data_IF_607152912388
#
_entry.id   IF_607152912388
#
_cell.length_a   1.000
_cell.length_b   1.000
_cell.length_c   1.000
_cell.angle_alpha   90.00
_cell.angle_beta   90.00
_cell.angle_gamma   90.00
#
_symmetry.space_group_name_H-M   'P 1'
#
loop_
_entity.id
_entity.type
_entity.pdbx_description
1 polymer ?
#
# COMPACT_ATOMS: atom_id res chain seq x y z
N UNK A 1 -18.99 -4.85 -13.40
CA UNK A 1 -18.04 -6.51 -13.49
C UNK A 1 -17.38 -6.17 -14.20
N UNK A 2 -15.89 -6.17 -13.68
CA UNK A 2 -14.73 -6.56 -15.11
C UNK A 2 -15.04 -7.94 -16.20
N UNK A 3 -15.27 -7.13 -17.73
CA UNK A 3 -14.81 -8.02 -18.90
C UNK A 3 -13.33 -7.96 -19.65
N UNK A 4 -13.20 -9.38 -20.04
CA UNK A 4 -12.16 -9.51 -20.65
C UNK A 4 -12.35 -10.24 -22.44
N UNK A 5 -11.69 -9.93 -23.65
CA UNK A 5 -11.74 -10.37 -24.43
C UNK A 5 -10.07 -11.77 -24.49
N UNK A 6 -10.87 -12.52 -25.07
CA UNK A 6 -9.53 -13.57 -25.12
C UNK A 6 -9.92 -14.11 -26.13
N UNK A 7 -9.14 -14.07 -27.61
CA UNK A 7 -8.54 -14.60 -28.73
C UNK A 7 -10.03 -14.79 -29.17
N UNK A 8 -10.75 -13.32 -28.90
CA UNK A 8 -12.02 -12.92 -29.66
C UNK A 8 -13.51 -13.16 -29.08
N UNK A 9 -13.32 -14.31 -27.77
CA UNK A 9 -14.03 -14.64 -26.86
C UNK A 9 -14.30 -14.31 -25.72
N UNK A 10 -15.66 -13.36 -25.00
CA UNK A 10 -15.19 -12.62 -23.78
C UNK A 10 -15.71 -13.70 -23.00
N UNK A 11 -15.25 -13.32 -21.23
CA UNK A 11 -15.10 -13.66 -20.16
C UNK A 11 -15.46 -12.41 -19.17
N UNK A 12 -16.28 -13.34 -18.31
CA UNK A 12 -16.49 -12.44 -17.07
C UNK A 12 -15.12 -12.57 -15.80
N UNK A 13 -14.96 -11.52 -15.23
CA UNK A 13 -14.09 -11.46 -13.93
C UNK A 13 -14.38 -13.14 -12.84
N UNK A 14 -15.32 -13.45 -12.48
CA UNK A 14 -15.77 -15.17 -12.29
C UNK A 14 -16.44 -15.84 -12.60
N UNK A 15 -16.05 -16.03 -14.19
CA UNK A 15 -16.09 -17.01 -15.31
C UNK A 15 -15.68 -18.18 -14.78
N UNK A 16 -16.25 -19.38 -14.72
CA UNK A 16 -16.26 -20.81 -14.03
C UNK A 16 -14.80 -21.42 -15.40
N UNK A 17 -14.68 -21.11 -16.41
CA UNK A 17 -14.26 -21.31 -17.57
C UNK A 17 -12.71 -20.58 -17.60
N UNK A 18 -12.28 -19.59 -17.25
CA UNK A 18 -11.82 -18.56 -17.10
C UNK A 18 -10.39 -19.05 -16.45
N UNK A 19 -10.24 -19.87 -15.93
CA UNK A 19 -8.81 -20.29 -15.24
C UNK A 19 -8.47 -21.51 -16.22
N UNK A 20 -9.31 -21.85 -17.26
CA UNK A 20 -8.36 -22.94 -18.10
C UNK A 20 -7.77 -22.22 -18.98
N UNK A 21 -8.89 -21.35 -19.67
CA UNK A 21 -8.48 -20.07 -20.79
C UNK A 21 -7.13 -19.67 -20.50
N UNK A 22 -6.99 -19.27 -19.22
CA UNK A 22 -5.75 -18.68 -18.95
C UNK A 22 -4.67 -19.36 -18.67
N UNK A 23 -4.85 -20.56 -18.52
CA UNK A 23 -4.04 -21.70 -18.47
C UNK A 23 -3.32 -22.02 -19.52
N UNK A 24 -4.11 -21.75 -20.96
CA UNK A 24 -4.09 -22.18 -22.41
C UNK A 24 -2.66 -21.12 -22.78
N UNK A 25 -3.63 -19.66 -22.54
CA UNK A 25 -2.88 -18.56 -23.27
C UNK A 25 -1.47 -18.24 -22.33
N UNK A 26 -1.37 -18.28 -20.76
CA UNK A 26 -0.07 -18.20 -20.37
C UNK A 26 1.16 -18.86 -20.86
N UNK A 27 1.05 -19.40 -22.05
CA UNK A 27 2.79 -20.07 -22.23
C UNK A 27 2.60 -19.50 -23.79
N UNK A 28 1.46 -18.73 -24.20
CA UNK A 28 1.32 -18.15 -25.46
C UNK A 28 1.90 -16.89 -25.48
N UNK A 29 2.29 -16.53 -26.50
CA UNK A 29 2.25 -14.68 -26.46
C UNK A 29 0.47 -13.65 -27.19
N UNK A 30 -0.70 -14.74 -26.67
CA UNK A 30 -1.79 -13.87 -26.72
C UNK A 30 -1.98 -13.28 -25.34
N UNK A 31 -2.32 -12.20 -25.62
CA UNK A 31 -2.49 -11.29 -24.36
C UNK A 31 -4.31 -10.93 -24.09
N UNK A 32 -4.75 -11.11 -22.91
CA UNK A 32 -5.74 -10.96 -22.23
C UNK A 32 -6.34 -9.30 -22.68
N UNK A 33 -7.18 -9.07 -23.23
CA UNK A 33 -7.75 -7.06 -23.22
C UNK A 33 -8.79 -6.75 -21.86
N UNK A 34 -8.57 -5.97 -21.45
CA UNK A 34 -9.65 -5.34 -20.35
C UNK A 34 -10.74 -4.67 -21.31
N UNK A 35 -12.14 -4.70 -21.64
CA UNK A 35 -12.85 -4.26 -22.21
C UNK A 35 -13.42 -2.85 -21.47
N UNK A 36 -12.88 -2.23 -20.23
CA UNK A 36 -13.04 -1.07 -19.54
C UNK A 36 -12.85 0.01 -20.71
N UNK A 37 -11.92 -0.20 -21.73
CA UNK A 37 -11.96 1.58 -22.58
C UNK A 37 -12.02 0.86 -24.12
N UNK A 38 -12.35 1.17 -24.92
CA UNK A 38 -12.08 0.99 -26.64
C UNK A 38 -10.49 2.08 -27.38
N UNK A 39 -10.01 1.57 -27.94
CA UNK A 39 -9.75 -0.46 -28.12
C UNK A 39 -9.40 -0.99 -26.69
N UNK A 40 -9.62 -2.07 -26.63
CA UNK A 40 -9.40 -2.89 -25.25
C UNK A 40 -7.84 -2.85 -24.54
N UNK A 41 -7.49 -2.57 -23.46
CA UNK A 41 -6.37 -2.22 -23.09
C UNK A 41 -5.65 -3.76 -22.73
N UNK A 42 -4.71 -3.93 -23.13
CA UNK A 42 -3.70 -4.96 -22.94
C UNK A 42 -3.14 -5.43 -21.59
N UNK A 43 -3.48 -6.81 -21.31
CA UNK A 43 -3.28 -6.96 -20.15
C UNK A 43 -2.30 -8.84 -20.38
N UNK A 44 -1.81 -9.06 -19.03
CA UNK A 44 -0.96 -10.47 -19.27
C UNK A 44 -1.53 -11.44 -18.26
N UNK A 45 -1.04 -12.53 -18.50
CA UNK A 45 -1.32 -14.15 -17.65
C UNK A 45 -0.02 -13.94 -16.74
N UNK A 46 -0.19 -14.02 -15.20
CA UNK A 46 0.57 -14.21 -14.26
C UNK A 46 0.23 -15.80 -13.64
N UNK A 47 0.98 -16.76 -13.39
CA UNK A 47 1.19 -17.92 -12.28
C UNK A 47 1.53 -17.38 -10.89
N UNK A 48 0.02 -17.58 -10.05
CA UNK A 48 0.78 -16.96 -8.65
C UNK A 48 -0.36 -18.29 -7.84
N UNK A 49 0.59 -18.97 -6.95
CA UNK A 49 0.10 -19.63 -6.02
C UNK A 49 -0.38 -20.70 -6.49
N UNK A 50 -0.01 -21.38 -7.58
CA UNK A 50 -1.11 -22.24 -8.33
C UNK A 50 -1.79 -21.71 -9.51
N UNK A 51 -2.41 -20.35 -9.13
CA UNK A 51 -3.72 -19.91 -9.78
C UNK A 51 -3.04 -18.99 -10.96
N UNK A 52 -3.86 -18.84 -12.53
CA UNK A 52 -3.80 -17.79 -13.19
C UNK A 52 -4.50 -16.52 -12.99
N UNK A 53 -4.01 -15.81 -12.88
CA UNK A 53 -4.29 -13.86 -12.66
C UNK A 53 -3.98 -13.20 -13.58
N UNK A 54 -4.90 -12.41 -14.36
CA UNK A 54 -4.69 -11.17 -14.94
C UNK A 54 -4.24 -10.02 -14.36
N UNK A 55 -3.01 -9.50 -14.91
CA UNK A 55 -2.53 -8.27 -14.81
C UNK A 55 -2.25 -6.96 -15.48
N UNK A 56 -2.41 -5.97 -15.07
CA UNK A 56 -1.96 -4.97 -16.25
C UNK A 56 -0.79 -4.74 -16.48
N UNK A 57 -0.77 -4.71 -17.76
CA UNK A 57 0.74 -3.95 -18.35
C UNK A 57 1.05 -3.43 -17.34
N UNK A 58 2.63 -3.72 -17.37
CA UNK A 58 3.76 -2.22 -16.91
C UNK A 58 3.11 -1.04 -17.60
N UNK A 59 2.91 0.14 -16.72
CA UNK A 59 2.27 1.73 -16.95
C UNK A 59 1.31 1.88 -17.75
N UNK A 60 0.16 0.65 -18.04
CA UNK A 60 -0.74 1.27 -18.33
C UNK A 60 -1.71 1.18 -17.81
N UNK A 61 -1.77 1.59 -16.26
CA UNK A 61 -2.89 1.61 -15.50
C UNK A 61 -3.83 3.04 -15.63
N UNK A 62 -3.63 4.06 -16.42
CA UNK A 62 -3.98 5.19 -17.00
C UNK A 62 -5.03 5.35 -18.25
N UNK A 63 -4.23 4.27 -19.37
CA UNK A 63 -4.94 3.50 -19.73
C UNK A 63 -6.42 2.85 -20.10
N UNK A 64 -6.71 2.02 -18.54
CA UNK A 64 -7.94 1.56 -18.40
C UNK A 64 -9.25 2.88 -17.50
N UNK A 65 -10.31 2.81 -17.93
CA UNK A 65 -11.38 3.57 -17.30
C UNK A 65 -11.26 3.48 -15.61
N UNK A 66 -11.18 4.95 -15.77
CA UNK A 66 -11.64 5.51 -13.88
C UNK A 66 -12.32 4.45 -12.81
N UNK A 67 -13.24 4.02 -13.86
CA UNK A 67 -14.00 2.96 -12.68
C UNK A 67 -13.82 1.35 -12.80
N UNK A 68 -12.87 1.11 -13.85
CA UNK A 68 -11.67 0.00 -14.09
C UNK A 68 -11.08 -0.58 -12.65
N UNK A 69 -10.90 -1.76 -11.76
CA UNK A 69 -10.36 -2.04 -10.35
C UNK A 69 -8.73 -1.92 -11.34
N UNK A 70 -8.19 -1.87 -12.70
CA UNK A 70 -6.98 -1.93 -13.14
C UNK A 70 -6.22 -0.10 -13.33
N UNK A 71 -7.23 0.59 -13.03
CA UNK A 71 -6.98 1.87 -13.40
C UNK A 71 -6.11 2.43 -11.86
N UNK A 72 -5.04 3.03 -12.44
CA UNK A 72 -4.27 3.46 -11.31
C UNK A 72 -3.67 5.01 -12.19
N UNK A 73 -3.74 6.04 -11.42
CA UNK A 73 -3.42 7.71 -11.60
C UNK A 73 -1.99 6.98 -12.47
N UNK A 74 -1.61 8.36 -13.30
CA UNK A 74 0.12 7.98 -13.82
C UNK A 74 1.09 8.43 -12.57
N UNK A 75 2.37 7.80 -12.62
CA UNK A 75 3.47 7.06 -11.58
C UNK A 75 3.91 8.58 -11.33
N UNK A 76 3.70 9.76 -12.30
CA UNK A 76 3.87 10.65 -11.41
C UNK A 76 3.37 12.10 -10.46
N UNK A 77 2.08 11.24 -10.57
CA UNK A 77 1.22 11.64 -9.54
C UNK A 77 1.18 11.09 -8.03
N UNK A 78 2.18 10.40 -8.11
CA UNK A 78 1.96 9.51 -6.77
C UNK A 78 3.59 9.17 -6.44
N UNK A 79 4.41 8.87 -5.42
CA UNK A 79 5.64 8.83 -4.91
C UNK A 79 6.11 7.36 -5.97
N UNK A 80 5.34 6.87 -6.62
CA UNK A 80 5.95 4.87 -7.08
C UNK A 80 6.70 5.42 -8.55
N UNK A 81 6.72 6.52 -8.52
CA UNK A 81 7.62 7.22 -10.22
C UNK A 81 9.08 7.36 -9.94
N UNK A 82 9.58 7.83 -8.51
CA UNK A 82 11.23 7.52 -8.09
C UNK A 82 11.51 6.42 -8.16
N UNK A 83 10.73 5.12 -7.74
CA UNK A 83 11.37 4.08 -8.03
C UNK A 83 11.21 3.20 -8.91
N UNK A 84 10.17 3.09 -9.22
CA UNK A 84 9.68 2.64 -10.92
C UNK A 84 10.59 2.37 -11.86
N UNK A 85 10.97 1.28 -11.86
CA UNK A 85 12.20 0.99 -13.19
C UNK A 85 13.75 0.73 -12.37
N UNK A 86 13.75 1.08 -11.43
CA UNK A 86 15.09 1.22 -10.60
C UNK A 86 14.63 -0.18 -9.57
N UNK A 87 13.98 0.20 -8.66
CA UNK A 87 14.56 -0.53 -7.21
C UNK A 87 12.63 -1.97 -7.66
N UNK A 88 12.05 -1.42 -7.96
CA UNK A 88 10.79 -2.69 -8.54
C UNK A 88 10.93 -2.38 -10.29
N UNK A 89 11.32 -3.68 -10.48
CA UNK A 89 11.24 -4.30 -11.57
C UNK A 89 10.20 -5.24 -11.82
N UNK A 90 9.18 -5.14 -13.06
CA UNK A 90 8.52 -5.98 -13.32
C UNK A 90 8.55 -6.62 -14.49
N UNK A 91 8.57 -8.57 -14.74
CA UNK A 91 9.05 -9.08 -15.44
C UNK A 91 7.80 -9.68 -16.23
N UNK A 92 7.24 -8.97 -17.14
CA UNK A 92 6.02 -9.53 -17.86
C UNK A 92 5.81 -10.82 -18.45
N UNK A 93 7.11 -11.73 -18.93
CA UNK A 93 7.66 -13.17 -19.09
C UNK A 93 6.84 -14.12 -17.84
N UNK A 94 7.97 -13.79 -16.79
CA UNK A 94 7.75 -14.65 -16.09
C UNK A 94 6.54 -14.35 -15.00
N UNK A 95 6.14 -13.07 -14.94
CA UNK A 95 5.00 -12.33 -14.32
C UNK A 95 5.34 -12.04 -12.69
N UNK A 96 6.85 -12.29 -12.86
CA UNK A 96 7.12 -11.48 -10.84
C UNK A 96 7.47 -10.57 -11.25
N UNK A 97 7.90 -9.66 -9.88
CA UNK A 97 8.25 -8.39 -9.35
C UNK A 97 9.38 -8.28 -8.86
N UNK A 98 10.43 -7.83 -9.13
CA UNK A 98 12.09 -8.21 -8.56
C UNK A 98 11.61 -6.38 -7.57
N UNK A 99 11.71 -6.79 -6.36
CA UNK A 99 12.20 -5.58 -5.27
C UNK A 99 13.46 -5.35 -4.75
N UNK A 100 14.49 -4.59 -5.32
CA UNK A 100 15.39 -4.04 -4.60
C UNK A 100 15.41 -3.91 -3.52
N UNK A 101 15.90 -3.86 -1.95
CA UNK A 101 15.18 -3.20 -0.58
C UNK A 101 16.57 -2.75 -0.10
N UNK A 102 16.49 -1.51 0.42
CA UNK A 102 17.43 -0.96 1.34
C UNK A 102 18.50 -1.67 2.60
N UNK A 103 17.22 -2.60 2.94
CA UNK A 103 17.52 -2.65 4.33
C UNK A 103 17.60 -4.63 4.42
N UNK A 104 18.34 -4.79 5.22
CA UNK A 104 18.68 -6.11 5.36
C UNK A 104 17.82 -7.36 5.54
N UNK A 105 18.12 -8.93 4.98
CA UNK A 105 16.62 -9.64 5.24
C UNK A 105 18.02 -11.15 5.70
N UNK A 106 19.01 -10.44 6.31
CA UNK A 106 20.43 -11.42 7.29
C UNK A 106 20.82 -10.35 7.85
N UNK A 107 21.20 -11.04 9.48
CA UNK A 107 21.78 -10.40 9.98
C UNK A 107 23.52 -11.07 9.91
N UNK A 108 24.47 -10.12 9.82
CA UNK A 108 25.60 -11.00 10.04
C UNK A 108 26.35 -10.40 11.45
N UNK A 109 26.91 -11.06 12.45
CA UNK A 109 27.38 -10.49 13.40
C UNK A 109 28.94 -9.74 13.38
N UNK A 110 29.14 -8.30 13.78
CA UNK A 110 30.12 -7.78 13.50
C UNK A 110 30.11 -6.66 12.59
N UNK A 111 28.88 -7.13 11.47
CA UNK A 111 28.81 -6.05 10.26
C UNK A 111 27.93 -4.85 10.59
N UNK A 112 28.35 -4.00 10.89
CA UNK A 112 27.58 -2.53 10.90
C UNK A 112 25.67 -3.10 9.86
N UNK A 113 24.93 -3.11 10.29
CA UNK A 113 23.91 -3.01 9.29
C UNK A 113 23.97 -1.53 8.87
N UNK A 114 23.72 -1.83 7.46
CA UNK A 114 23.43 -0.60 6.56
C UNK A 114 22.36 0.79 7.72
N UNK A 115 23.19 2.16 7.26
CA UNK A 115 22.34 2.52 8.43
C UNK A 115 20.73 2.78 7.59
N UNK A 116 20.24 2.46 8.64
CA UNK A 116 18.49 2.92 7.37
C UNK A 116 18.54 4.15 7.95
N UNK A 117 17.84 4.72 6.77
CA UNK A 117 17.79 5.79 6.21
C UNK A 117 15.96 6.45 6.35
N UNK A 118 15.78 6.35 7.66
CA UNK A 118 14.26 7.10 8.10
C UNK A 118 14.22 8.31 8.25
N UNK A 119 15.90 8.81 8.39
CA UNK A 119 15.25 10.73 8.30
C UNK A 119 15.27 10.63 7.11
N UNK A 120 14.63 11.87 7.09
CA UNK A 120 14.74 12.90 5.52
C UNK A 120 16.00 13.25 5.70
N UNK A 121 16.94 12.78 5.25
CA UNK A 121 18.09 13.61 4.95
C UNK A 121 18.21 14.17 3.97
N UNK A 122 18.60 15.14 3.80
CA UNK A 122 18.04 16.97 3.14
C UNK A 122 19.06 16.64 1.73
N UNK A 123 19.33 15.23 1.30
CA UNK A 123 19.77 15.09 -0.42
C UNK A 123 18.69 15.24 -1.06
N UNK A 124 18.79 16.27 -1.93
CA UNK A 124 18.21 16.25 -3.13
C UNK A 124 17.52 14.90 -3.72
N UNK A 125 18.33 14.14 -4.09
CA UNK A 125 18.33 13.22 -4.28
C UNK A 125 17.97 11.84 -3.27
N UNK A 126 16.52 11.70 -3.32
CA UNK A 126 16.23 10.09 -2.67
C UNK A 126 16.88 8.84 -3.12
N UNK A 127 17.46 8.36 -2.88
CA UNK A 127 17.83 7.11 -3.43
C UNK A 127 16.94 6.05 -3.95
N UNK A 128 16.75 5.86 -5.07
CA UNK A 128 15.63 5.47 -6.02
C UNK A 128 16.14 4.19 -6.41
N UNK A 129 17.39 3.87 -6.00
CA UNK A 129 17.64 2.37 -6.41
C UNK A 129 16.95 1.43 -5.34
N UNK A 130 16.99 1.68 -4.50
CA UNK A 130 16.18 1.01 -3.45
C UNK A 130 15.07 0.92 -3.04
N UNK A 131 14.22 0.00 -2.05
CA UNK A 131 13.25 0.62 -1.27
C UNK A 131 13.38 0.75 -0.03
N UNK A 132 13.08 2.02 1.40
CA UNK A 132 12.91 2.31 1.94
C UNK A 132 12.04 0.86 3.21
N UNK A 133 12.41 0.45 4.29
CA UNK A 133 11.27 -0.47 4.78
C UNK A 133 9.47 0.28 4.63
N UNK A 134 9.34 1.97 4.59
CA UNK A 134 8.28 2.31 4.68
C UNK A 134 7.88 2.42 3.63
N UNK A 135 9.05 2.25 2.52
CA UNK A 135 8.49 2.11 0.86
C UNK A 135 8.34 0.81 0.41
N UNK A 136 8.90 -0.06 1.19
CA UNK A 136 7.80 -1.51 0.51
C UNK A 136 6.08 -1.23 1.67
N UNK A 137 6.44 -0.79 2.39
CA UNK A 137 4.61 -0.92 3.11
C UNK A 137 3.82 -0.40 2.26
N UNK A 138 4.11 1.10 2.23
CA UNK A 138 3.04 1.81 0.50
C UNK A 138 3.12 0.75 -0.49
N UNK A 139 4.23 0.29 -1.02
CA UNK A 139 4.12 -0.73 -2.47
C UNK A 139 3.15 -1.51 -1.93
N UNK A 140 3.47 -2.25 -1.39
CA UNK A 140 2.21 -3.45 -0.58
C UNK A 140 0.88 -3.27 -0.30
N UNK A 141 1.00 -1.67 0.10
CA UNK A 141 -0.39 -1.33 0.47
C UNK A 141 -0.76 -0.74 -0.70
N UNK A 142 -0.66 -0.28 -1.94
CA UNK A 142 -0.74 0.33 -3.30
C UNK A 142 -1.49 -1.41 -4.15
N UNK A 143 -0.41 -1.77 -4.57
CA UNK A 143 -0.69 -3.39 -4.85
C UNK A 143 -1.75 -4.52 -4.56
N UNK A 144 -2.11 -3.75 -2.67
CA UNK A 144 -3.48 -4.12 -2.30
C UNK A 144 -4.89 -3.65 -2.31
N UNK A 145 -4.94 -2.20 -3.39
CA UNK A 145 -5.41 -1.64 -3.68
C UNK A 145 -6.25 -1.02 -2.52
N UNK A 146 -5.91 -0.87 -1.25
CA UNK A 146 -5.74 -0.30 -0.27
C UNK A 146 -5.81 1.48 0.05
N UNK A 147 -5.25 1.83 -1.28
CA UNK A 147 -5.22 3.08 -1.38
C UNK A 147 -6.23 3.61 -2.28
N UNK A 148 -7.29 2.46 -2.80
CA UNK A 148 -7.99 2.76 -3.85
C UNK A 148 -9.58 3.06 -2.74
N UNK A 149 -10.68 3.70 -3.11
CA UNK A 149 -12.00 3.98 -2.97
C UNK A 149 -12.85 4.09 -3.57
N UNK A 150 -14.20 3.78 -3.27
CA UNK A 150 -15.49 4.16 -3.72
C UNK A 150 -16.41 3.42 -3.03
N UNK A 151 -17.56 4.59 -3.53
CA UNK A 151 -18.78 4.52 -2.30
C UNK A 151 -19.09 2.68 -2.03
N UNK A 152 -18.73 1.92 -2.79
CA UNK A 152 -19.07 0.55 -2.73
C UNK A 152 -18.34 -0.08 -1.91
N UNK A 153 -17.59 0.23 -1.16
CA UNK A 153 -16.65 -0.42 -0.28
C UNK A 153 -16.92 0.01 1.02
N UNK A 154 -17.91 1.14 0.87
CA UNK A 154 -18.40 1.55 2.89
C UNK A 154 -18.81 0.32 3.57
N UNK A 155 -17.70 0.11 4.65
CA UNK A 155 -18.45 -1.12 5.49
C UNK A 155 -17.75 -2.10 5.09
N UNK A 156 -16.76 -2.59 4.35
CA UNK A 156 -16.72 -3.37 3.53
C UNK A 156 -14.84 -3.81 3.99
N UNK A 157 -14.24 -3.27 4.43
CA UNK A 157 -12.76 -3.47 4.72
C UNK A 157 -12.73 -3.79 6.52
N UNK A 158 -12.54 -4.93 6.68
CA UNK A 158 -11.89 -5.26 8.17
C UNK A 158 -10.29 -5.99 8.11
N UNK A 159 -9.79 -6.00 9.30
CA UNK A 159 -8.47 -6.94 9.45
C UNK A 159 -7.89 -7.67 8.70
N UNK A 160 -9.20 -8.37 7.92
CA UNK A 160 -9.38 -9.88 7.11
C UNK A 160 -8.98 -9.48 5.93
N UNK A 161 -9.76 -8.23 5.71
CA UNK A 161 -9.66 -7.57 4.06
C UNK A 161 -8.16 -7.21 4.05
N UNK A 162 -7.62 -6.61 4.68
CA UNK A 162 -5.85 -6.09 4.52
C UNK A 162 -5.31 -7.44 4.63
N UNK A 163 -5.05 -8.02 5.41
CA UNK A 163 -4.44 -9.71 5.56
C UNK A 163 -4.57 -10.36 3.94
N UNK A 164 -5.33 -10.22 3.52
CA UNK A 164 -6.11 -11.15 2.58
C UNK A 164 -4.94 -10.64 1.35
N UNK A 165 -5.00 -8.97 1.37
CA UNK A 165 -4.85 -8.08 0.33
C UNK A 165 -3.48 -7.91 0.16
N UNK A 166 -3.20 -7.69 1.56
CA UNK A 166 -1.21 -7.80 1.38
C UNK A 166 -0.64 -9.07 0.93
N UNK A 167 -1.54 -9.56 1.93
CA UNK A 167 -0.50 -11.48 1.29
C UNK A 167 -0.79 -11.70 -0.11
N UNK A 168 -1.61 -11.66 -0.67
CA UNK A 168 -2.37 -11.50 -1.68
C UNK A 168 -1.04 -10.87 -2.90
N UNK A 169 -0.79 -9.23 -2.54
CA UNK A 169 0.24 -8.48 -3.17
C UNK A 169 2.04 -8.70 -3.04
N UNK A 170 1.76 -8.98 -1.88
CA UNK A 170 2.78 -9.84 -1.46
C UNK A 170 3.72 -11.16 -2.62
N UNK A 171 2.64 -11.48 -3.45
CA UNK A 171 2.52 -13.18 -3.81
C UNK A 171 3.80 -13.40 -4.77
N UNK A 172 4.29 -13.06 -6.07
CA UNK A 172 5.38 -12.67 -7.11
C UNK A 172 6.20 -11.92 -6.80
N UNK A 173 6.62 -11.44 -5.78
CA UNK A 173 7.74 -10.32 -5.02
C UNK A 173 8.84 -11.34 -4.67
N UNK A 174 9.96 -10.70 -5.43
CA UNK A 174 11.00 -11.78 -5.06
C UNK A 174 12.24 -10.55 -4.79
N UNK A 175 13.01 -10.61 -3.65
CA UNK A 175 14.00 -10.13 -3.35
C UNK A 175 15.68 -10.50 -3.43
N UNK A 176 16.16 -10.38 -4.25
CA UNK A 176 17.92 -11.27 -3.96
C UNK A 176 17.41 -12.43 -4.07
N UNK A 177 16.41 -12.96 -5.26
CA UNK A 177 16.47 -14.34 -5.45
C UNK A 177 15.56 -15.23 -4.41
N UNK A 178 14.90 -14.57 -3.80
CA UNK A 178 13.90 -15.42 -2.27
C UNK A 178 12.32 -14.43 -2.72
N UNK A 179 11.72 -15.53 -2.37
CA UNK A 179 10.30 -15.02 -2.33
C UNK A 179 9.80 -14.21 -1.12
N UNK A 180 9.15 -12.76 -1.61
CA UNK A 180 9.30 -12.00 -0.49
C UNK A 180 8.04 -12.70 0.32
N UNK A 181 7.38 -13.41 -0.13
CA UNK A 181 6.24 -14.06 0.96
C UNK A 181 6.90 -15.39 2.02
N UNK A 182 8.13 -15.73 1.47
CA UNK A 182 8.88 -16.60 2.45
C UNK A 182 9.28 -15.87 3.51
N UNK A 183 9.18 -14.59 3.82
CA UNK A 183 9.78 -13.74 4.48
C UNK A 183 8.83 -12.54 5.35
N UNK A 184 7.53 -12.53 4.67
CA UNK A 184 6.72 -11.62 4.89
C UNK A 184 5.92 -12.25 6.30
N UNK A 185 5.50 -11.55 7.52
CA UNK A 185 4.36 -12.05 8.48
C UNK A 185 3.61 -10.94 8.15
N UNK A 186 2.50 -11.24 7.86
CA UNK A 186 1.20 -10.24 8.57
C UNK A 186 0.10 -11.51 8.83
N UNK A 187 0.10 -10.83 10.15
CA UNK A 187 -1.17 -12.10 11.22
C UNK A 187 -2.25 -11.87 10.84
N UNK A 188 -2.73 -13.24 10.57
CA UNK A 188 -4.25 -13.62 10.15
C UNK A 188 -5.10 -13.35 11.55
N UNK A 189 -6.19 -12.64 11.09
CA UNK A 189 -7.47 -12.46 11.77
C UNK A 189 -7.37 -13.32 13.18
N UNK A 190 -7.44 -13.11 14.31
CA UNK A 190 -7.44 -13.40 15.45
C UNK A 190 -8.27 -14.25 16.06
N UNK A 191 -8.27 -15.51 16.39
CA UNK A 191 -10.44 -16.08 17.13
C UNK A 191 -9.63 -16.73 17.66
N UNK A 192 -10.56 -17.20 19.07
CA UNK A 192 -10.27 -17.28 20.46
C UNK A 192 -9.87 -19.11 20.16
N UNK A 193 -11.02 -19.39 19.55
CA UNK A 193 -10.87 -20.90 19.11
C UNK A 193 -10.16 -21.72 17.92
N UNK A 194 -9.54 -20.63 17.32
CA UNK A 194 -8.36 -21.33 16.43
C UNK A 194 -6.87 -20.44 16.68
N UNK A 195 -6.84 -20.00 17.67
CA UNK A 195 -5.59 -19.91 18.71
C UNK A 195 -4.55 -20.41 17.87
N UNK A 196 -4.50 -21.52 18.50
CA UNK A 196 -3.70 -22.73 18.45
C UNK A 196 -3.21 -23.00 17.46
N UNK A 197 -4.54 -22.93 15.66
CA UNK A 197 -3.87 -23.17 14.39
C UNK A 197 -2.96 -22.22 13.97
N UNK A 198 -3.44 -20.90 14.52
CA UNK A 198 -3.04 -19.61 13.93
C UNK A 198 -1.52 -19.51 14.24
N UNK A 199 -0.93 -19.88 15.60
CA UNK A 199 0.03 -19.95 16.29
C UNK A 199 0.97 -20.94 15.96
N UNK A 200 0.52 -22.08 15.13
CA UNK A 200 1.25 -23.19 14.68
C UNK A 200 1.35 -22.64 13.50
N UNK A 201 0.89 -22.16 12.58
CA UNK A 201 0.84 -21.59 11.12
C UNK A 201 2.36 -20.14 11.30
N UNK A 202 1.79 -19.97 12.01
CA UNK A 202 2.74 -18.40 12.38
C UNK A 202 4.59 -19.01 12.81
N UNK A 203 4.63 -20.40 13.82
CA UNK A 203 5.79 -21.15 14.15
C UNK A 203 6.42 -21.93 12.98
N UNK A 204 5.33 -22.33 11.85
CA UNK A 204 6.00 -22.64 10.67
C UNK A 204 6.93 -22.13 9.91
N UNK A 205 6.27 -20.51 9.64
CA UNK A 205 6.40 -19.78 8.80
C UNK A 205 7.97 -19.38 9.30
N UNK A 206 8.11 -19.39 10.70
CA UNK A 206 9.57 -18.94 11.77
C UNK A 206 10.39 -19.83 11.21
N UNK A 207 9.79 -20.83 11.69
CA UNK A 207 10.99 -22.57 11.39
C UNK A 207 11.94 -22.13 10.10
N UNK A 208 11.09 -21.94 9.14
CA UNK A 208 11.70 -21.98 8.06
C UNK A 208 13.36 -20.80 7.86
N UNK A 209 13.47 -20.09 9.19
CA UNK A 209 14.81 -19.60 9.35
C UNK A 209 15.65 -20.49 9.95
N UNK A 210 15.48 -21.71 10.75
CA UNK A 210 16.00 -22.73 11.18
C UNK A 210 17.28 -23.53 10.15
N UNK A 211 16.23 -23.45 9.17
CA UNK A 211 16.86 -24.56 7.75
C UNK A 211 17.79 -23.83 6.64
N UNK A 212 18.58 -22.55 7.14
CA UNK A 212 19.45 -22.44 5.88
C UNK A 212 20.78 -22.26 6.73
N UNK A 213 21.35 -22.84 5.07
CA UNK A 213 23.05 -22.88 5.14
C UNK A 213 23.85 -21.77 5.00
N UNK A 214 23.06 -20.61 5.17
CA UNK A 214 23.94 -19.28 5.05
C UNK A 214 24.25 -18.91 6.46
N UNK A 215 25.38 -18.19 6.11
CA UNK A 215 26.19 -17.43 7.83
C UNK A 215 25.33 -16.55 7.99
N UNK A 216 24.73 -16.12 9.26
CA UNK A 216 24.12 -15.52 9.90
C UNK A 216 22.67 -15.43 10.34
N UNK A 217 21.86 -14.67 11.10
CA UNK A 217 20.42 -14.54 11.73
C UNK A 217 19.53 -13.97 10.51
N UNK A 218 19.05 -15.46 9.85
CA UNK A 218 17.26 -14.23 9.05
C UNK A 218 17.27 -13.56 9.84
N UNK A 219 16.38 -12.41 8.81
CA UNK A 219 15.58 -11.39 9.68
C UNK A 219 13.99 -11.92 8.47
N UNK A 220 13.15 -11.86 9.29
CA UNK A 220 11.55 -11.67 8.51
C UNK A 220 11.01 -9.99 8.58
N UNK A 221 9.87 -9.77 7.19
CA UNK A 221 9.04 -8.52 7.83
C UNK A 221 8.18 -9.52 8.59
N UNK A 222 7.47 -8.14 9.56
CA UNK A 222 5.88 -7.99 10.04
C UNK A 222 5.33 -7.06 9.44
N UNK A 223 3.93 -6.98 9.14
CA UNK A 223 3.05 -5.80 8.45
C UNK A 223 1.98 -6.44 9.55
N UNK A 224 1.69 -5.74 10.57
CA UNK A 224 0.74 -5.59 11.54
C UNK A 224 -0.14 -4.31 11.98
N UNK A 225 -1.06 -4.56 12.75
CA UNK A 225 -1.52 -3.31 13.66
C UNK A 225 -1.28 -3.26 14.85
N UNK A 226 -0.53 -2.02 15.26
CA UNK A 226 -0.19 -1.94 16.94
C UNK A 226 -1.50 -1.73 17.55
N UNK A 227 -1.20 -2.58 18.65
CA UNK A 227 -1.96 -2.60 19.81
C UNK A 227 -1.61 -1.42 20.71
N UNK A 228 -0.18 -1.62 21.40
CA UNK A 228 0.72 -0.86 22.33
C UNK A 228 1.73 -1.03 22.14
N UNK A 229 2.91 0.05 23.00
CA UNK A 229 3.60 -0.07 23.28
C UNK A 229 4.63 0.07 24.43
N UNK A 230 4.96 -1.02 25.17
CA UNK A 230 4.64 -0.87 26.53
C UNK A 230 5.94 -1.04 26.81
N UNK A 231 6.83 -0.44 28.20
CA UNK A 231 7.86 -0.72 28.94
C UNK A 231 7.99 -2.22 29.36
N UNK A 232 8.99 -3.02 29.16
CA UNK A 232 9.38 -4.29 29.29
C UNK A 232 10.83 -4.04 30.45
N UNK A 233 10.80 -5.64 30.99
CA UNK A 233 12.18 -5.83 32.16
C UNK A 233 13.40 -4.93 32.01
N UNK A 234 13.91 -5.07 30.22
CA UNK A 234 14.63 -4.54 29.61
C UNK A 234 14.18 -3.79 28.37
N UNK A 235 14.22 -2.68 27.95
CA UNK A 235 13.57 -2.26 26.55
C UNK A 235 12.10 -1.96 26.89
N UNK A 236 11.57 -1.94 25.53
CA UNK A 236 10.26 -2.40 25.58
C UNK A 236 9.79 -3.30 24.17
N UNK A 237 8.34 -3.50 24.64
CA UNK A 237 7.53 -4.28 23.64
C UNK A 237 7.01 -3.61 22.74
N UNK A 238 6.64 -4.24 21.73
CA UNK A 238 5.46 -4.09 20.87
C UNK A 238 4.28 -5.11 20.56
N UNK A 239 3.00 -4.41 20.94
CA UNK A 239 1.88 -5.59 20.93
C UNK A 239 1.32 -5.07 19.25
N UNK A 240 1.07 -6.40 18.85
CA UNK A 240 0.20 -6.56 17.62
C UNK A 240 -1.38 -6.99 18.06
N UNK A 241 -2.13 -6.45 17.20
CA UNK A 241 -3.66 -6.68 18.04
C UNK A 241 -3.84 -8.02 17.50
N UNK A 242 -3.29 -8.82 16.60
CA UNK A 242 -3.91 -9.88 15.60
C UNK A 242 -2.99 -10.90 16.31
N UNK A 243 -1.48 -10.65 17.10
CA UNK A 243 -0.85 -11.83 17.38
C UNK A 243 -0.28 -11.42 18.92
N UNK A 244 -1.27 -11.12 19.89
CA UNK A 244 -1.04 -11.30 21.03
C UNK A 244 -0.54 -11.71 21.79
N UNK A 245 0.07 -13.02 21.65
CA UNK A 245 0.53 -14.18 22.33
C UNK A 245 2.15 -14.09 21.68
N UNK A 246 2.69 -13.18 21.05
CA UNK A 246 4.34 -13.24 20.52
C UNK A 246 4.20 -11.94 20.37
N UNK A 247 5.34 -11.14 21.06
CA UNK A 247 5.72 -9.99 21.41
C UNK A 247 6.90 -9.95 20.63
N UNK A 248 6.93 -8.25 20.30
CA UNK A 248 8.37 -7.76 19.32
C UNK A 248 8.92 -7.04 20.01
N UNK A 249 10.51 -7.15 20.55
CA UNK A 249 10.95 -6.57 21.63
C UNK A 249 11.97 -5.63 20.59
N UNK A 250 12.31 -4.17 21.42
CA UNK A 250 12.84 -3.35 20.47
C UNK A 250 13.73 -2.90 21.82
N UNK A 251 14.52 -2.36 20.92
CA UNK A 251 15.80 -2.21 21.44
C UNK A 251 16.08 -0.23 21.85
N UNK A 252 16.73 -0.36 22.53
CA UNK A 252 16.79 1.18 23.45
C UNK A 252 17.27 2.15 22.13
N UNK A 253 18.54 2.07 21.54
CA UNK A 253 18.25 2.77 19.85
C UNK A 253 17.04 2.92 19.44
N UNK A 254 15.97 1.67 18.74
CA UNK A 254 14.81 1.84 18.31
C UNK A 254 13.79 2.61 18.86
N UNK A 255 14.06 2.44 20.01
CA UNK A 255 13.04 3.67 21.28
C UNK A 255 13.23 4.99 21.30
N UNK A 256 14.60 5.75 20.97
CA UNK A 256 14.75 6.43 20.26
C UNK A 256 13.86 6.95 19.56
N UNK A 257 14.34 6.21 17.91
CA UNK A 257 13.59 6.32 16.95
C UNK A 257 12.33 6.54 16.87
N UNK A 258 11.81 6.22 17.94
CA UNK A 258 9.95 6.14 18.16
C UNK A 258 9.93 7.63 18.42
N UNK A 259 10.81 8.48 18.64
CA UNK A 259 10.29 9.91 18.48
C UNK A 259 10.03 10.54 17.16
N UNK A 260 10.81 9.94 16.11
CA UNK A 260 10.72 10.28 14.78
C UNK A 260 8.93 10.36 14.06
N UNK A 261 8.46 9.55 14.74
CA UNK A 261 7.06 9.19 14.40
C UNK A 261 5.61 9.82 15.32
N UNK A 262 6.62 10.95 16.65
CA UNK A 262 5.33 11.53 17.42
C UNK A 262 3.89 12.02 16.33
N UNK A 263 4.07 12.09 15.31
CA UNK A 263 2.84 13.18 14.89
C UNK A 263 1.85 11.12 14.72
N UNK A 264 2.43 10.21 14.00
CA UNK A 264 2.23 9.26 13.70
C UNK A 264 0.75 8.88 15.30
N UNK A 265 1.93 8.60 16.51
CA UNK A 265 1.76 8.55 17.89
C UNK A 265 0.84 9.36 17.97
N UNK A 266 0.52 11.31 18.16
CA UNK A 266 -0.34 11.38 18.20
C UNK A 266 -1.46 11.57 17.01
N UNK A 267 -1.73 11.48 16.41
CA UNK A 267 -2.95 11.16 15.37
C UNK A 267 -3.65 10.16 15.74
N UNK A 268 -2.99 9.19 16.07
CA UNK A 268 -3.34 7.28 17.12
C UNK A 268 -3.84 8.08 18.20
N UNK A 269 -3.32 8.73 19.32
CA UNK A 269 -3.56 8.33 20.15
C UNK A 269 -4.94 10.02 20.39
N UNK A 270 -5.15 10.78 19.35
CA UNK A 270 -6.40 11.55 19.68
C UNK A 270 -7.57 11.24 19.02
N UNK A 271 -7.37 10.20 17.93
CA UNK A 271 -8.74 9.45 17.71
C UNK A 271 -8.74 7.88 17.75
N UNK A 272 -9.89 7.51 18.36
CA UNK A 272 -9.61 5.91 18.53
C UNK A 272 -10.21 5.03 17.18
N UNK A 273 -10.48 5.66 16.39
CA UNK A 273 -10.60 4.93 14.62
C UNK A 273 -9.79 4.56 14.43
N UNK A 274 -8.36 5.33 14.45
CA UNK A 274 -7.16 5.27 13.33
C UNK A 274 -6.54 3.94 13.82
N UNK A 275 -5.99 3.44 12.80
CA UNK A 275 -5.13 2.29 12.47
C UNK A 275 -3.66 2.90 13.21
N UNK A 276 -2.70 2.56 13.55
CA UNK A 276 -1.57 2.56 13.58
C UNK A 276 -0.69 1.52 13.24
N UNK A 277 -0.35 1.18 11.98
CA UNK A 277 0.55 0.56 11.01
C UNK A 277 1.85 0.17 11.38
N UNK A 278 2.72 -0.44 11.52
CA UNK A 278 3.99 -1.15 11.06
C UNK A 278 4.22 -1.81 10.14
N UNK A 279 5.30 -1.48 9.73
CA UNK A 279 6.42 -2.79 8.92
C UNK A 279 7.53 -3.13 9.90
N UNK A 280 7.89 -3.72 10.03
CA UNK A 280 9.30 -4.13 10.88
C UNK A 280 10.37 -5.24 10.39
N UNK A 281 11.48 -5.27 10.59
CA UNK A 281 12.07 -6.31 10.30
C UNK A 281 12.54 -6.76 11.62
N UNK A 282 12.54 -8.18 11.79
CA UNK A 282 12.81 -9.42 12.98
C UNK A 282 13.24 -10.14 12.85
N UNK A 283 14.39 -10.29 13.83
CA UNK A 283 15.10 -11.78 13.87
C UNK A 283 14.17 -12.68 15.00
N UNK A 284 14.46 -14.19 15.47
CA UNK A 284 14.01 -14.81 16.30
C UNK A 284 15.07 -15.50 17.03
N UNK A 285 14.94 -15.28 18.68
CA UNK A 285 16.48 -15.54 19.24
C UNK A 285 16.01 -17.20 19.33
N UNK A 286 17.06 -17.70 20.27
CA UNK A 286 16.79 -19.15 20.65
C UNK A 286 15.93 -19.22 21.68
N UNK A 287 15.41 -18.30 22.32
CA UNK A 287 13.96 -18.57 23.21
C UNK A 287 12.66 -18.00 22.76
N UNK A 288 13.20 -18.19 21.08
CA UNK A 288 11.75 -17.39 20.72
C UNK A 288 11.19 -16.16 20.55
N UNK A 289 12.05 -15.00 21.10
CA UNK A 289 11.46 -14.05 21.16
C UNK A 289 11.84 -13.19 20.00
N UNK A 290 10.59 -12.54 18.91
CA UNK A 290 11.22 -11.27 18.27
C UNK A 290 11.92 -10.65 18.45
N UNK A 291 13.30 -9.94 17.84
CA UNK A 291 13.49 -9.02 18.54
C UNK A 291 13.29 -7.98 16.75
N UNK A 292 13.29 -6.74 17.20
CA UNK A 292 13.07 -6.03 15.37
C UNK A 292 14.55 -5.30 15.69
N UNK A 293 14.96 -5.23 13.96
CA UNK A 293 15.99 -4.66 13.47
C UNK A 293 16.20 -3.09 13.24
N UNK A 294 14.41 -2.85 12.72
CA UNK A 294 13.94 -1.44 11.79
C UNK A 294 12.93 -1.46 11.73
N UNK A 295 12.26 -0.47 11.68
CA UNK A 295 10.79 -0.29 11.89
C UNK A 295 10.28 0.70 10.98
N UNK A 296 9.31 0.86 10.23
CA UNK A 296 8.08 2.23 9.97
C UNK A 296 6.89 2.41 10.57
N UNK A 297 6.45 3.15 10.73
CA UNK A 297 4.58 3.48 11.31
C UNK A 297 4.08 4.02 10.33
N UNK A 298 3.00 3.88 9.79
CA UNK A 298 1.93 4.58 9.41
C UNK A 298 0.14 4.51 9.53
N UNK A 299 0.15 5.75 9.97
CA UNK A 299 -1.55 5.50 10.33
C UNK A 299 -2.70 5.28 9.11
N UNK A 300 -3.64 4.80 9.35
CA UNK A 300 -4.48 4.79 8.73
C UNK A 300 -5.82 5.49 9.15
N UNK A 301 -7.23 5.58 8.26
CA UNK A 301 -8.60 6.11 8.66
C UNK A 301 -8.95 4.42 8.94
N UNK A 302 -10.52 4.58 9.73
CA UNK A 302 -11.33 3.16 10.19
C UNK A 302 -11.41 2.31 9.03
N UNK A 303 -11.46 3.20 7.69
CA UNK A 303 -11.38 2.69 6.16
C UNK A 303 -10.40 1.85 5.76
N UNK A 304 -9.15 2.13 6.96
CA UNK A 304 -7.54 1.54 6.39
C UNK A 304 -7.30 2.22 5.23
N UNK A 305 -7.64 3.38 5.00
CA UNK A 305 -6.66 4.46 3.97
C UNK A 305 -5.60 5.30 4.32
N UNK A 306 -4.43 5.02 4.01
CA UNK A 306 -3.13 6.27 4.43
C UNK A 306 -3.67 7.34 4.81
N UNK A 307 -2.64 8.34 5.75
CA UNK A 307 -2.99 9.78 5.58
C UNK A 307 -2.03 10.00 6.77
N UNK A 308 -1.68 11.83 6.76
CA UNK A 308 -0.29 11.91 7.24
C UNK A 308 -0.39 13.11 8.15
N UNK A 309 -1.62 13.82 8.06
CA UNK A 309 -2.27 14.91 8.67
C UNK A 309 -3.27 14.78 9.06
N UNK A 310 -3.76 16.04 9.86
CA UNK A 310 -5.88 16.16 10.34
C UNK A 310 -5.65 16.41 8.98
N UNK A 311 -5.55 17.32 8.49
CA UNK A 311 -6.01 17.84 7.47
C UNK A 311 -6.16 17.40 6.03
N UNK A 312 -5.26 15.78 6.21
CA UNK A 312 -5.20 14.81 5.13
C UNK A 312 -6.38 14.29 5.20
N UNK A 313 -6.19 13.75 6.53
CA UNK A 313 -7.86 12.71 7.12
C UNK A 313 -8.88 13.45 7.09
N UNK A 314 -9.47 14.99 7.47
CA UNK A 314 -10.72 15.99 7.11
C UNK A 314 -10.60 15.50 5.49
N UNK A 315 -9.73 15.73 4.65
CA UNK A 315 -10.08 15.98 3.36
C UNK A 315 -10.38 14.34 2.44
N UNK A 316 -10.22 13.31 3.31
CA UNK A 316 -10.25 11.91 2.94
C UNK A 316 -12.25 11.62 3.24
N UNK A 317 -11.96 12.08 4.51
CA UNK A 317 -13.50 11.82 5.49
C UNK A 317 -14.33 12.64 4.81
N UNK A 318 -14.23 14.09 4.06
CA UNK A 318 -14.87 14.63 3.25
C UNK A 318 -15.27 14.20 2.07
N UNK A 319 -14.34 13.66 1.60
CA UNK A 319 -14.47 12.68 0.28
C UNK A 319 -15.27 11.28 0.02
N UNK A 320 -15.00 10.44 1.27
CA UNK A 320 -16.05 9.35 2.08
C UNK A 320 -17.65 9.75 1.60
N UNK A 321 -17.54 10.78 2.55
CA UNK A 321 -18.83 11.26 3.37
C UNK A 321 -19.42 11.60 2.11
N UNK A 322 -18.68 12.34 0.78
CA UNK A 322 -19.48 12.90 0.19
C UNK A 322 -19.52 11.79 -1.16
N UNK A 323 -19.40 10.27 -0.96
CA UNK A 323 -19.39 9.65 -2.14
C UNK A 323 -18.92 9.15 -2.99
N UNK A 324 -16.93 9.99 -2.98
CA UNK A 324 -16.15 9.76 -4.04
C UNK A 324 -15.83 8.70 -4.20
N UNK A 325 -15.04 8.56 -5.85
CA UNK A 325 -14.33 7.78 -6.03
C UNK A 325 -13.04 8.48 -5.91
N UNK A 326 -11.62 7.65 -5.44
CA UNK A 326 -10.50 8.71 -5.33
C UNK A 326 -9.43 7.46 -5.21
N UNK A 327 -8.21 8.08 -5.43
CA UNK A 327 -6.94 6.94 -5.09
C UNK A 327 -6.11 7.80 -4.51
N UNK A 328 -5.62 6.83 -3.17
CA UNK A 328 -4.26 7.92 -2.38
C UNK A 328 -3.33 8.07 -3.20
N UNK A 329 -2.40 9.12 -2.72
CA UNK A 329 -1.27 9.20 -3.33
C UNK A 329 -0.54 8.28 -2.17
N UNK A 330 0.97 7.69 -2.51
CA UNK A 330 1.87 7.40 -1.45
C UNK A 330 2.84 7.62 -1.89
N UNK A 331 3.71 8.46 -0.70
CA UNK A 331 5.37 9.07 -1.09
C UNK A 331 6.50 7.86 -1.55
N UNK A 332 6.06 6.68 -1.21
CA UNK A 332 7.59 5.88 -1.46
C UNK A 332 8.38 6.29 -0.81
N UNK A 333 9.80 6.48 -1.19
CA UNK A 333 11.08 7.09 -1.36
C UNK A 333 11.43 8.87 -1.24
N UNK A 334 10.00 9.46 -1.96
CA UNK A 334 9.80 10.50 -1.93
C UNK A 334 10.00 11.86 -0.91
N UNK A 335 11.04 12.67 -0.35
CA UNK A 335 11.02 13.16 0.86
C UNK A 335 9.86 14.26 0.64
N UNK A 336 9.60 14.78 2.16
CA UNK A 336 8.18 15.77 2.17
C UNK A 336 8.09 16.82 1.73
N UNK A 337 9.71 17.56 1.49
CA UNK A 337 10.23 18.68 0.93
C UNK A 337 10.09 18.72 -0.99
N UNK A 338 9.28 17.22 -1.49
CA UNK A 338 8.56 17.49 -2.87
C UNK A 338 7.08 17.42 -2.70
N UNK A 339 6.11 18.07 -3.53
CA UNK A 339 5.09 18.02 -3.44
C UNK A 339 4.24 16.52 -4.21
N UNK A 340 3.37 16.37 -3.90
CA UNK A 340 2.62 15.25 -4.38
C UNK A 340 1.32 15.25 -4.43
N UNK A 341 0.63 14.64 -5.35
CA UNK A 341 -1.10 14.57 -4.97
C UNK A 341 -1.34 14.00 -3.66
N UNK A 342 -2.29 14.45 -2.58
CA UNK A 342 -2.59 13.59 -1.80
C UNK A 342 -3.58 12.48 -2.23
N UNK A 343 -4.65 12.72 -3.18
CA UNK A 343 -5.49 12.19 -3.83
C UNK A 343 -5.70 12.22 -5.32
N UNK A 344 -6.04 11.21 -6.29
CA UNK A 344 -6.67 11.79 -6.90
C UNK A 344 -8.22 11.02 -7.44
N UNK A 345 -9.40 12.33 -7.37
CA UNK A 345 -10.26 11.89 -7.96
C UNK A 345 -10.46 11.10 -9.22
N UNK A 346 -11.26 9.90 -8.81
CA UNK A 346 -11.25 9.19 -10.49
C UNK A 346 -12.98 9.29 -10.99
N UNK A 347 -13.90 10.22 -10.53
CA UNK A 347 -14.94 10.32 -10.77
C UNK A 347 -15.45 11.94 -11.08
N UNK A 348 -14.83 13.05 -11.67
CA UNK A 348 -14.90 14.20 -12.27
C UNK A 348 -14.14 14.46 -13.82
N UNK A 349 -15.22 15.04 -14.39
CA UNK A 349 -15.15 15.12 -15.93
C UNK A 349 -15.32 16.57 -16.51
N UNK A 350 -14.45 16.91 -17.55
CA UNK A 350 -13.92 15.86 -18.50
C UNK A 350 -12.53 15.42 -18.25
N UNK A 351 -11.88 15.77 -17.33
CA UNK A 351 -10.58 15.37 -16.74
C UNK A 351 -10.34 15.12 -14.97
N UNK A 352 -9.96 14.17 -14.68
CA UNK A 352 -9.81 13.74 -13.54
C UNK A 352 -8.92 14.37 -12.38
N UNK A 353 -9.19 14.69 -10.99
CA UNK A 353 -8.60 15.97 -10.49
C UNK A 353 -7.61 15.34 -9.64
N UNK A 354 -6.62 15.70 -9.78
CA UNK A 354 -5.44 15.76 -8.61
C UNK A 354 -5.10 17.03 -7.73
N UNK A 355 -5.68 16.26 -6.22
CA UNK A 355 -5.69 17.27 -5.13
C UNK A 355 -4.54 17.61 -4.41
N UNK A 356 -3.66 18.54 -4.32
CA UNK A 356 -2.76 19.04 -3.20
C UNK A 356 -2.91 19.61 -2.20
N UNK A 357 -2.26 19.02 -1.25
CA UNK A 357 -2.00 19.58 0.46
C UNK A 357 -0.88 20.56 0.29
N UNK A 358 -0.56 21.61 0.11
CA UNK A 358 0.36 22.43 -0.01
C UNK A 358 0.66 22.70 1.50
N UNK A 359 1.98 22.68 2.22
CA UNK A 359 2.44 22.67 3.56
C UNK A 359 2.38 24.37 3.80
N UNK A 360 1.84 24.98 5.00
CA UNK A 360 2.08 26.37 5.14
C UNK A 360 3.47 26.75 5.13
N UNK A 361 4.29 25.91 5.31
CA UNK A 361 6.13 26.14 5.59
C UNK A 361 6.51 25.36 3.89
N UNK A 362 5.96 25.52 3.10
CA UNK A 362 6.45 25.24 1.84
C UNK A 362 7.37 26.17 1.01
N UNK A 363 8.34 25.36 0.56
CA UNK A 363 9.42 26.32 0.29
C UNK A 363 9.52 26.82 -0.88
N UNK A 364 9.96 27.78 -1.64
CA UNK A 364 10.13 28.46 -2.92
C UNK A 364 10.48 26.89 -3.74
N UNK A 365 11.79 26.06 -3.67
CA UNK A 365 11.66 25.07 -4.10
C UNK A 365 10.47 24.15 -4.22
N UNK A 366 9.68 23.35 -3.03
CA UNK A 366 8.58 22.66 -3.70
C UNK A 366 7.44 23.73 -4.10
N UNK A 367 7.58 25.34 -4.23
CA UNK A 367 6.09 25.67 -4.70
C UNK A 367 6.38 25.65 -6.45
N UNK A 368 7.86 26.06 -6.58
CA UNK A 368 8.33 25.69 -8.06
C UNK A 368 8.07 24.06 -8.87
N UNK A 369 8.34 23.22 -8.07
CA UNK A 369 8.30 21.66 -8.57
C UNK A 369 6.46 21.38 -8.39
N UNK A 370 6.25 22.34 -7.52
CA UNK A 370 4.45 21.99 -7.90
C UNK A 370 4.26 23.00 -8.53
N UNK A 371 4.11 24.00 -9.35
CA UNK A 371 4.07 24.53 -10.53
C UNK A 371 4.52 23.16 -12.00
N UNK A 372 6.08 22.96 -12.07
CA UNK A 372 6.33 22.38 -12.75
C UNK A 372 4.97 20.65 -12.99
N UNK A 373 4.44 20.34 -11.53
CA UNK A 373 3.66 19.31 -11.60
C UNK A 373 2.20 19.74 -12.25
N UNK A 374 2.04 20.91 -12.27
CA UNK A 374 0.46 21.36 -12.03
C UNK A 374 0.50 21.99 -13.21
N UNK A 375 1.58 21.73 -14.46
CA UNK A 375 1.67 22.49 -15.80
C UNK A 375 1.29 21.53 -16.44
N UNK A 376 0.71 20.26 -16.01
CA UNK A 376 0.27 18.82 -16.89
C UNK A 376 -1.52 18.89 -17.00
N UNK A 377 -1.94 19.54 -17.90
CA UNK A 377 -2.98 20.11 -18.67
C UNK A 377 -3.97 18.91 -18.25
N UNK A 378 -3.06 17.21 -18.80
CA UNK A 378 -4.25 16.00 -18.81
C UNK A 378 -5.21 16.04 -17.22
N UNK A 379 -4.69 16.60 -16.62
CA UNK A 379 -5.42 16.58 -15.18
C UNK A 379 -5.97 18.09 -14.79
N UNK A 380 -7.14 18.09 -14.12
CA UNK A 380 -7.21 19.41 -13.19
C UNK A 380 -6.77 19.15 -11.85
N UNK A 381 -5.80 20.26 -11.59
CA UNK A 381 -5.12 20.33 -10.19
C UNK A 381 -5.80 21.18 -9.04
N UNK A 382 -5.97 20.82 -7.82
CA UNK A 382 -6.36 21.51 -6.62
C UNK A 382 -5.42 21.58 -5.70
N UNK A 383 -5.01 23.10 -5.54
CA UNK A 383 -4.04 22.82 -3.80
C UNK A 383 -5.42 24.12 -3.34
N UNK A 384 -4.78 23.17 -1.75
CA UNK A 384 -5.47 23.48 -0.77
C UNK A 384 -4.10 23.68 0.00
N UNK A 385 -3.59 25.01 0.43
CA UNK A 385 -2.86 25.53 1.42
C UNK A 385 -3.20 25.00 2.85
N UNK A 386 -2.15 24.72 3.46
CA UNK A 386 -1.98 24.47 4.53
C UNK A 386 -2.67 25.17 5.88
N UNK A 387 -3.35 24.75 6.38
CA UNK A 387 -4.34 26.08 7.34
C UNK A 387 -5.41 27.28 6.49
N UNK A 388 -5.64 26.82 5.27
CA UNK A 388 -6.73 27.70 5.21
C UNK A 388 -8.07 26.66 4.82
N UNK A 389 -9.13 27.19 4.72
CA UNK A 389 -10.49 26.49 4.71
C UNK A 389 -10.05 25.95 3.33
N UNK A 390 -10.19 24.19 3.62
CA UNK A 390 -10.68 23.35 2.81
C UNK A 390 -11.83 24.05 1.27
N UNK A 391 -10.70 23.80 0.32
CA UNK A 391 -11.25 24.60 -0.95
C UNK A 391 -12.49 23.93 -1.94
N UNK A 392 -13.84 24.54 -2.66
CA UNK A 392 -14.68 23.85 -2.91
C UNK A 392 -13.85 22.38 -4.13
N UNK A 393 -14.31 21.33 -3.94
CA UNK A 393 -13.66 20.20 -5.15
C UNK A 393 -14.65 19.93 -6.36
N UNK A 394 -14.29 19.60 -7.35
CA UNK A 394 -14.90 19.43 -8.59
C UNK A 394 -16.17 18.75 -8.64
N UNK A 395 -17.51 19.17 -9.00
CA UNK A 395 -18.54 18.02 -8.40
C UNK A 395 -18.10 16.18 -9.36
N UNK A 396 -18.52 15.23 -8.56
CA UNK A 396 -18.89 14.17 -9.55
C UNK A 396 -19.41 14.14 -10.50
N UNK A 397 -18.84 13.76 -11.75
CA UNK A 397 -19.75 13.51 -12.67
C UNK A 397 -21.08 12.38 -12.53
N UNK A 398 -21.29 11.60 -11.50
CA UNK A 398 -21.67 10.52 -11.30
C UNK A 398 -23.02 10.89 -10.63
N UNK A 399 -23.47 12.39 -10.16
CA UNK A 399 -24.56 13.03 -9.32
C UNK A 399 -25.70 12.33 -9.70
N UNK A 400 -26.11 11.23 -9.95
CA UNK A 400 -27.43 11.08 -9.78
C UNK A 400 -28.38 11.49 -8.10
N UNK A 401 -29.07 12.21 -8.76
CA UNK A 401 -30.13 13.04 -7.50
C UNK A 401 -30.41 11.63 -6.63
N UNK A 402 -30.08 11.65 -5.22
CA UNK A 402 -30.61 11.08 -4.20
C UNK A 402 -32.33 11.48 -4.76
N UNK A 403 -33.36 10.42 -4.72
CA UNK A 403 -34.96 10.33 -5.03
C UNK A 403 -35.11 10.65 -3.52
N UNK A 404 -35.44 12.26 -3.27
CA UNK A 404 -36.35 12.53 -2.25
C UNK A 404 -37.40 12.21 -2.46
N UNK A 405 -38.04 10.97 -2.17
CA UNK A 405 -39.47 10.71 -1.87
C UNK A 405 -39.96 11.25 -0.82
N UNK A 406 -40.23 12.12 -1.26
CA UNK A 406 -41.54 13.13 -0.42
C UNK A 406 -42.48 12.58 -0.51
N UNK A 407 -42.71 12.39 0.49
CA UNK A 407 -45.00 11.63 1.42
C UNK A 407 -45.33 12.70 1.01
N UNK A 408 -46.03 13.23 0.05
CA UNK A 408 -47.29 14.01 0.14
C UNK A 408 -48.07 13.04 0.39
N UNK A 409 -48.74 13.24 1.77
CA UNK A 409 -49.98 12.48 2.30
C UNK A 409 -51.05 13.52 1.44
N UNK A 410 -52.21 13.03 0.83
CA UNK A 410 -53.01 13.39 0.22
C UNK A 410 -54.26 11.85 0.25
N UNK A 411 -55.13 12.37 1.35
CA UNK A 411 -56.14 11.12 1.16
C UNK A 411 -56.45 10.67 2.49
#
# INVERSE_FOLDING_TARGET
>A
MRQYSIDGNLYAEDDNRLQAVLARIHTSKSRPLCLCARPGVPMYVSKVAGHYVIKRMPDSGADHSADCDSYDPPAQLSGLGEVLGHAIKEDVEDGTTVLKLAFALNKIAGRAPPSASDSEQGSITADSTKLTIRSLLHYLWDQSHLTHWNPGMLGRRSWATVHKYISRAAQDKVTKGMDLPSRLYVPEPWYVDRKDDIAQRRSALLAQAATSDRSGQKLFIVVGEVKEVVAARYGRKMVLKQVPDFFFMLSDELNKKLKVFQSEFSLWTAFDEIHLMTIATFSVDSAGLAQVEEMALMVTNEHWIPFASVDEKNLIESLITNGRRFVKGLRYNMPSSRPLASVVLSDTEPKQTAVYLVPASASDDYMTALGDLTADFKFEHVQWLGGDRMPDLPRSARAAPLHSTGLESAG
#
